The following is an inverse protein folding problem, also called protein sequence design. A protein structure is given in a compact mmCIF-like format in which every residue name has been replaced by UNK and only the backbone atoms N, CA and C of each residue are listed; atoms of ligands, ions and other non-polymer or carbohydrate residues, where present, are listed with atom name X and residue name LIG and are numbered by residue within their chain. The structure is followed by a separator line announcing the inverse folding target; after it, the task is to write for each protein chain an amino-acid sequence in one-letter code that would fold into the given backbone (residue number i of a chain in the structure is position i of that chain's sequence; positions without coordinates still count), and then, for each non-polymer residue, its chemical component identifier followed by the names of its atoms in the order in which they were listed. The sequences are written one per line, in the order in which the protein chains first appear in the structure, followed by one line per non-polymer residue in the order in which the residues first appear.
data_IF_821972885073
#
_entry.id   IF_821972885073
#
_cell.length_a   1.000
_cell.length_b   1.000
_cell.length_c   1.000
_cell.angle_alpha   90.00
_cell.angle_beta   90.00
_cell.angle_gamma   90.00
#
_symmetry.space_group_name_H-M   'P 1'
#
loop_
_entity.id
_entity.type
_entity.pdbx_description
1 polymer ?
#
# COMPACT_ATOMS: atom_id res chain seq x y z
N UNK A 1 18.46 6.44 -8.39
CA UNK A 1 17.92 5.64 -7.42
C UNK A 1 16.56 5.26 -7.87
N UNK A 2 15.56 4.24 -8.51
CA UNK A 2 14.72 4.46 -8.49
C UNK A 2 13.63 3.65 -7.43
N UNK A 3 12.60 4.23 -7.34
CA UNK A 3 11.62 3.69 -6.26
C UNK A 3 10.69 2.81 -6.66
N UNK A 4 10.59 1.59 -5.57
CA UNK A 4 9.29 0.98 -6.12
C UNK A 4 7.96 1.45 -6.51
N UNK A 5 7.37 0.87 -7.66
CA UNK A 5 5.97 1.18 -7.86
C UNK A 5 4.71 1.43 -6.62
N UNK A 6 4.26 2.62 -6.10
CA UNK A 6 3.47 3.13 -5.43
C UNK A 6 2.42 2.16 -5.51
N UNK A 7 1.95 0.90 -5.18
CA UNK A 7 0.47 -0.17 -5.09
C UNK A 7 -0.85 0.96 -4.91
N UNK A 8 -1.40 0.77 -5.89
CA UNK A 8 -2.82 1.44 -5.64
C UNK A 8 -4.04 0.42 -6.04
N UNK A 9 -5.04 0.57 -5.49
CA UNK A 9 -6.77 -0.17 -5.74
C UNK A 9 -7.97 1.15 -6.37
N UNK A 10 -8.39 0.59 -6.68
CA UNK A 10 -9.60 1.64 -6.84
C UNK A 10 -10.72 0.83 -6.94
N UNK A 11 -12.13 1.52 -6.94
CA UNK A 11 -13.43 0.99 -6.71
C UNK A 11 -14.09 2.28 -6.62
N UNK A 12 -15.57 1.53 -7.33
CA UNK A 12 -16.33 2.37 -7.16
C UNK A 12 -17.32 1.81 -5.97
N UNK A 13 -18.34 2.47 -5.74
CA UNK A 13 -18.80 2.31 -3.84
C UNK A 13 -19.95 3.86 -4.13
N UNK A 14 -21.14 3.67 -3.05
CA UNK A 14 -21.86 4.82 -2.19
C UNK A 14 -21.33 5.03 -1.17
N UNK A 15 -21.69 6.06 -0.43
CA UNK A 15 -21.21 6.17 0.94
C UNK A 15 -21.06 5.74 2.23
N UNK A 16 -19.92 5.28 2.60
CA UNK A 16 -19.12 4.83 3.69
C UNK A 16 -18.69 2.99 3.11
N UNK A 17 -18.54 3.66 1.90
CA UNK A 17 -17.91 2.06 1.00
C UNK A 17 -16.04 2.05 1.53
N UNK A 18 -16.27 0.59 1.69
CA UNK A 18 -14.66 0.15 2.40
C UNK A 18 -13.76 0.48 1.11
N UNK A 19 -12.60 1.15 1.77
CA UNK A 19 -11.50 1.07 0.56
C UNK A 19 -10.40 0.60 1.07
N UNK A 20 -9.77 -0.54 0.57
CA UNK A 20 -8.74 -1.35 0.62
C UNK A 20 -7.01 -0.04 0.47
N UNK A 21 -6.61 0.43 0.92
CA UNK A 21 -5.06 1.01 0.06
C UNK A 21 -4.25 -0.37 0.84
N UNK A 22 -3.62 -0.33 -0.34
CA UNK A 22 -2.49 -1.93 -0.60
C UNK A 22 -1.29 -0.72 0.32
N UNK A 23 -0.38 -1.63 0.49
CA UNK A 23 1.30 -1.10 1.23
C UNK A 23 1.79 -2.06 0.79
N UNK A 24 3.31 -1.32 0.56
CA UNK A 24 4.55 -2.15 -0.02
C UNK A 24 5.93 -0.93 0.05
N UNK A 25 6.96 -1.76 0.22
CA UNK A 25 8.42 -1.34 0.41
C UNK A 25 8.37 -0.15 -0.31
N UNK A 26 8.83 1.58 0.30
CA UNK A 26 9.04 1.56 -1.13
C UNK A 26 10.48 2.17 -1.72
N UNK A 27 11.28 1.45 -1.43
CA UNK A 27 12.16 1.43 -2.36
C UNK A 27 12.95 -0.32 -3.22
N UNK A 28 11.63 -1.59 -2.85
CA UNK A 28 11.53 -2.48 -3.48
C UNK A 28 10.33 -3.46 -3.53
N UNK A 29 9.74 -3.26 -4.45
CA UNK A 29 8.18 -4.19 -4.30
C UNK A 29 8.51 -5.99 -4.06
N UNK A 30 9.62 -6.58 -4.23
CA UNK A 30 9.88 -7.65 -2.80
C UNK A 30 9.84 -7.53 -1.90
N UNK A 31 10.08 -6.69 -1.13
CA UNK A 31 10.17 -7.27 0.25
C UNK A 31 9.11 -7.28 1.23
N UNK A 32 8.82 -8.45 1.54
CA UNK A 32 7.31 -9.27 1.89
C UNK A 32 7.18 -8.87 3.50
N UNK A 33 8.20 -8.14 4.10
CA UNK A 33 7.22 -7.81 5.62
C UNK A 33 6.81 -6.65 5.24
N UNK A 34 6.69 -6.15 4.23
CA UNK A 34 5.88 -4.49 3.89
C UNK A 34 4.48 -4.93 3.54
N UNK A 35 4.56 -5.94 2.55
CA UNK A 35 3.01 -6.13 1.95
C UNK A 35 1.89 -6.27 3.47
N UNK A 36 1.07 -5.20 2.91
CA UNK A 36 -0.23 -5.08 3.84
C UNK A 36 -0.63 -4.26 3.70
N UNK A 37 -2.43 -3.94 4.62
CA UNK A 37 -3.24 -3.00 3.67
C UNK A 37 -3.62 -1.98 4.63
N UNK A 38 -4.13 -1.53 4.60
CA UNK A 38 -5.04 0.02 5.35
C UNK A 38 -6.74 -0.05 4.80
N UNK A 39 -7.34 -0.39 5.57
CA UNK A 39 -9.29 -0.06 5.33
C UNK A 39 -9.38 1.29 5.80
N UNK A 40 -9.84 2.13 4.98
CA UNK A 40 -10.88 3.35 5.26
C UNK A 40 -11.90 3.60 4.55
N UNK A 41 -12.54 4.58 5.52
CA UNK A 41 -13.88 4.70 5.18
C UNK A 41 -14.17 6.21 5.47
N UNK A 42 -15.21 6.99 4.51
CA UNK A 42 -15.80 8.29 4.68
C UNK A 42 -17.05 7.80 4.82
N UNK A 43 -17.70 7.90 6.47
CA UNK A 43 -19.12 7.41 6.26
C UNK A 43 -19.95 8.27 5.68
N UNK A 44 -19.76 9.58 5.19
CA UNK A 44 -20.32 10.33 4.36
C UNK A 44 -20.79 10.64 2.91
N UNK A 45 -19.37 9.95 2.28
CA UNK A 45 -18.64 9.96 1.15
C UNK A 45 -18.41 8.09 0.29
N UNK A 46 -18.17 8.42 -1.02
CA UNK A 46 -18.44 9.41 -1.87
C UNK A 46 -20.13 9.39 -2.33
N UNK A 47 -20.15 10.93 -2.37
CA UNK A 47 -21.65 10.79 -3.08
C UNK A 47 -21.63 10.98 -4.80
N UNK A 48 -22.87 10.73 -5.53
CA UNK A 48 -23.01 10.03 -6.84
C UNK A 48 -21.89 11.43 -7.70
N UNK A 49 -21.24 12.12 -6.72
CA UNK A 49 -20.53 13.38 -8.08
C UNK A 49 -19.63 13.20 -7.38
N UNK A 50 -18.87 13.01 -6.78
CA UNK A 50 -17.79 13.12 -5.59
C UNK A 50 -16.78 11.80 -5.86
N UNK A 51 -15.80 11.79 -5.70
CA UNK A 51 -14.61 11.03 -5.73
C UNK A 51 -13.58 10.92 -3.98
N UNK A 52 -13.80 10.40 -3.75
CA UNK A 52 -12.56 10.11 -2.28
C UNK A 52 -11.27 9.42 -3.09
N UNK A 53 -10.40 9.99 -2.76
CA UNK A 53 -8.93 9.77 -2.86
C UNK A 53 -8.43 9.65 -1.06
N UNK A 54 -7.44 8.43 -1.15
CA UNK A 54 -6.98 8.47 -0.21
C UNK A 54 -5.36 7.72 -0.37
N UNK A 55 -3.96 7.96 0.52
CA UNK A 55 -3.06 8.18 0.55
C UNK A 55 -2.75 7.39 1.97
N UNK A 56 -1.99 6.42 2.20
CA UNK A 56 -1.47 5.73 2.73
C UNK A 56 0.00 5.46 3.26
N UNK A 57 0.51 5.71 4.54
CA UNK A 57 2.40 5.50 4.17
C UNK A 57 2.52 5.00 5.82
N UNK A 58 3.44 3.95 6.01
CA UNK A 58 4.20 3.54 7.55
C UNK A 58 5.04 4.08 7.55
N UNK A 59 5.67 3.73 8.68
CA UNK A 59 6.82 4.14 9.65
C UNK A 59 8.22 2.32 9.13
N UNK A 60 7.14 1.62 8.98
CA UNK A 60 8.12 0.34 8.81
C UNK A 60 6.84 -1.11 8.61
N UNK A 61 7.46 -2.16 8.37
CA UNK A 61 6.39 -3.50 7.89
C UNK A 61 5.60 -3.91 8.84
N UNK A 62 5.25 -5.29 8.39
CA UNK A 62 3.92 -5.75 9.44
C UNK A 62 4.77 -6.29 10.88
N UNK A 63 4.50 -6.39 12.32
CA UNK A 63 4.47 -6.50 13.18
C UNK A 63 5.36 -7.65 13.35
N UNK A 64 4.39 -9.14 12.91
CA UNK A 64 5.22 -10.49 13.03
C UNK A 64 5.12 -10.78 11.58
N UNK A 65 6.45 -10.55 10.74
CA UNK A 65 6.57 -10.57 9.80
C UNK A 65 7.62 -11.97 9.50
N UNK A 66 6.76 -13.03 9.22
CA UNK A 66 7.07 -14.47 8.84
C UNK A 66 7.29 -15.30 7.86
N UNK A 67 7.01 -14.80 6.81
CA UNK A 67 6.87 -15.50 5.27
C UNK A 67 8.40 -15.20 4.47
N UNK A 68 9.16 -14.93 5.04
CA UNK A 68 10.89 -15.26 4.37
C UNK A 68 10.43 -14.02 3.42
N UNK A 69 11.52 -14.19 2.19
CA UNK A 69 11.88 -13.51 1.05
C UNK A 69 13.09 -12.39 0.83
N UNK A 70 12.86 -11.42 -0.18
CA UNK A 70 13.47 -10.55 0.06
C UNK A 70 13.45 -9.45 1.52
N UNK A 71 14.43 -9.04 2.19
CA UNK A 71 14.70 -8.32 3.30
C UNK A 71 14.94 -7.02 3.04
N UNK A 72 15.05 -5.84 4.02
CA UNK A 72 15.20 -4.29 3.49
C UNK A 72 17.03 -4.50 3.37
N UNK A 73 17.54 -5.32 4.07
CA UNK A 73 19.46 -5.04 4.36
C UNK A 73 19.94 -5.47 3.02
N UNK A 74 18.72 -6.63 1.95
CA UNK A 74 18.97 -7.25 0.83
C UNK A 74 18.69 -6.50 -0.35
N UNK A 75 18.04 -5.48 -0.43
CA UNK A 75 17.88 -4.42 -1.74
C UNK A 75 19.03 -4.09 -2.07
N UNK A 76 18.90 -4.09 -3.27
CA UNK A 76 19.84 -3.46 -4.51
C UNK A 76 19.41 -2.47 -5.39
N UNK A 77 17.99 -2.11 -5.35
CA UNK A 77 17.87 -0.48 -5.77
C UNK A 77 18.14 -0.36 -7.22
N UNK A 78 18.33 -1.53 -7.96
CA UNK A 78 18.42 -0.79 -9.28
C UNK A 78 17.08 -0.84 -10.58
N UNK A 79 15.83 -1.43 -9.89
CA UNK A 79 14.93 -2.04 -10.39
C UNK A 79 13.52 -1.37 -9.89
N UNK A 80 13.68 -1.23 -8.47
CA UNK A 80 12.65 -0.70 -7.43
C UNK A 80 11.80 -2.33 -7.55
N UNK A 81 12.60 -3.30 -8.00
CA UNK A 81 11.57 -4.75 -7.48
C UNK A 81 12.63 -5.73 -6.56
N UNK A 82 13.78 -5.20 -6.50
CA UNK A 82 15.01 -5.72 -5.71
C UNK A 82 16.14 -5.08 -5.04
#
# INVERSE_FOLDING_TARGET
FRSALIPSSKKRGGLGVPLDIPLGHKDAARVRSHFDGMEVRVPDAPRADEIVVAIAVTDSGRPHPRVGGLTTDKIVGKDGVS
#
